data_IF_593502036607
#
_entry.id   IF_593502036607
#
_cell.length_a   1.000
_cell.length_b   1.000
_cell.length_c   1.000
_cell.angle_alpha   90.00
_cell.angle_beta   90.00
_cell.angle_gamma   90.00
#
_symmetry.space_group_name_H-M   'P 1'
#
loop_
_entity.id
_entity.type
_entity.pdbx_description
1 polymer ?
#
# COMPACT_ATOMS: atom_id res chain seq x y z
N UNK A 1 6.02 12.17 7.47
CA UNK A 1 7.43 11.41 6.90
C UNK A 1 6.91 11.92 5.70
N UNK A 2 5.75 11.26 4.69
CA UNK A 2 6.03 12.13 3.46
C UNK A 2 4.58 12.77 3.53
N UNK A 3 4.50 14.32 3.23
CA UNK A 3 3.88 14.84 2.96
C UNK A 3 3.52 16.08 1.56
N UNK A 4 2.57 15.40 0.70
CA UNK A 4 2.23 16.33 -1.08
C UNK A 4 0.91 16.96 -0.35
N UNK A 5 1.24 18.03 -1.06
CA UNK A 5 0.14 19.54 -1.06
C UNK A 5 0.03 19.75 -2.62
N UNK A 6 -1.14 19.76 -3.14
CA UNK A 6 -1.67 20.18 -4.68
C UNK A 6 -0.72 19.54 -5.35
N UNK A 7 -0.01 18.67 -5.69
CA UNK A 7 1.00 17.77 -6.44
C UNK A 7 0.04 18.17 -7.82
N UNK A 8 0.86 18.54 -8.49
CA UNK A 8 0.54 18.42 -10.29
C UNK A 8 1.62 18.24 -11.06
N UNK A 9 1.35 17.11 -11.97
CA UNK A 9 2.53 16.78 -12.60
C UNK A 9 2.38 16.83 -14.16
N UNK A 10 2.98 16.92 -15.07
CA UNK A 10 2.44 16.97 -16.25
C UNK A 10 3.59 16.26 -17.21
N UNK A 11 3.10 15.67 -18.26
CA UNK A 11 3.94 15.11 -19.58
C UNK A 11 3.51 15.66 -20.75
N UNK A 12 4.57 16.61 -21.25
CA UNK A 12 3.77 17.41 -22.57
C UNK A 12 2.49 18.38 -22.46
N UNK A 13 1.27 17.81 -22.67
CA UNK A 13 0.50 18.40 -22.58
C UNK A 13 -0.85 17.68 -21.51
N UNK A 14 0.01 16.55 -21.62
CA UNK A 14 -0.79 15.34 -21.02
C UNK A 14 -0.77 16.04 -18.91
N UNK A 15 -1.92 15.59 -18.52
CA UNK A 15 -1.64 16.04 -16.76
C UNK A 15 -1.94 14.38 -16.23
N UNK A 16 -0.36 14.19 -15.99
CA UNK A 16 -0.88 12.29 -15.14
C UNK A 16 -1.08 12.64 -13.62
N UNK A 17 -0.90 13.43 -13.07
CA UNK A 17 -0.97 13.79 -11.40
C UNK A 17 -2.01 15.19 -11.40
N UNK A 18 -3.18 15.29 -10.86
CA UNK A 18 -4.12 16.47 -10.84
C UNK A 18 -4.20 16.86 -9.51
N UNK A 19 -3.66 17.73 -8.80
CA UNK A 19 -4.36 17.90 -7.44
C UNK A 19 -4.06 17.08 -6.28
N UNK A 20 -2.94 16.01 -6.09
CA UNK A 20 -3.22 15.22 -5.15
C UNK A 20 -2.56 16.07 -4.05
N UNK A 21 -3.37 15.60 -2.87
CA UNK A 21 -3.07 15.82 -1.31
C UNK A 21 -2.74 14.88 -0.43
N UNK A 22 -1.92 14.68 0.49
CA UNK A 22 -1.54 13.56 0.89
C UNK A 22 -0.71 13.74 2.46
N UNK A 23 -1.01 12.90 3.15
CA UNK A 23 -0.18 12.53 4.19
C UNK A 23 0.62 11.34 4.65
N UNK A 24 1.40 10.75 4.24
CA UNK A 24 2.31 9.63 5.09
C UNK A 24 2.74 10.04 6.47
N UNK A 25 2.13 9.05 7.68
CA UNK A 25 3.01 9.60 8.96
C UNK A 25 4.07 7.98 9.19
N UNK A 26 4.65 7.93 9.40
CA UNK A 26 5.99 7.61 10.12
C UNK A 26 5.57 6.19 10.51
N UNK A 27 6.00 4.87 10.08
CA UNK A 27 6.05 3.37 10.41
C UNK A 27 4.38 3.27 9.57
N UNK A 28 3.40 3.78 9.04
CA UNK A 28 2.07 3.25 8.19
C UNK A 28 2.96 2.74 6.82
N UNK A 29 2.01 1.58 6.62
CA UNK A 29 1.53 0.94 5.33
C UNK A 29 1.06 1.94 4.72
N UNK A 30 0.94 2.16 3.98
CA UNK A 30 0.17 3.54 3.13
C UNK A 30 -0.16 3.00 2.11
N UNK A 31 -1.28 2.17 0.98
CA UNK A 31 -1.47 1.63 -0.54
C UNK A 31 -1.81 2.95 -1.44
N UNK A 32 -1.46 2.91 -2.75
CA UNK A 32 -1.76 3.95 -3.45
C UNK A 32 -2.27 3.26 -4.33
N UNK A 33 -4.11 3.21 -4.71
CA UNK A 33 -4.11 2.13 -5.83
C UNK A 33 -4.93 2.73 -6.97
N UNK A 34 -5.46 2.29 -7.94
CA UNK A 34 -5.91 2.32 -9.10
C UNK A 34 -5.32 1.99 -9.96
N UNK A 35 -6.74 2.24 -11.70
CA UNK A 35 -6.03 1.22 -12.59
C UNK A 35 -4.66 1.59 -13.40
N UNK A 36 -4.57 1.01 -14.36
CA UNK A 36 -3.21 0.90 -14.95
C UNK A 36 -3.22 2.45 -15.93
N UNK A 37 -2.34 3.06 -16.15
CA UNK A 37 -2.35 4.13 -16.15
C UNK A 37 -3.02 5.85 -15.50
N UNK A 38 -3.44 5.51 -13.86
CA UNK A 38 -3.85 6.05 -13.08
C UNK A 38 -2.71 7.15 -12.59
N UNK A 39 -1.64 7.00 -13.12
CA UNK A 39 -0.71 8.11 -12.11
C UNK A 39 -0.03 7.58 -11.16
N UNK A 40 -0.22 6.09 -10.15
CA UNK A 40 0.46 5.58 -9.53
C UNK A 40 1.95 5.80 -9.24
N UNK A 41 2.76 4.97 -10.27
CA UNK A 41 4.04 4.94 -10.71
C UNK A 41 4.70 5.84 -10.32
N UNK A 42 4.11 6.73 -11.14
CA UNK A 42 4.40 8.27 -11.33
C UNK A 42 4.74 9.47 -9.72
N UNK A 43 3.36 9.57 -9.39
CA UNK A 43 3.20 10.10 -7.86
C UNK A 43 4.76 9.08 -6.71
N UNK A 44 5.06 7.64 -6.98
CA UNK A 44 5.74 7.13 -6.12
C UNK A 44 6.98 7.20 -6.70
N UNK A 45 7.33 7.69 -8.00
CA UNK A 45 8.52 8.23 -8.63
C UNK A 45 9.12 9.90 -8.04
N UNK A 46 7.92 10.49 -8.03
CA UNK A 46 8.07 11.85 -7.53
C UNK A 46 8.25 12.11 -6.04
N UNK A 47 8.00 10.85 -5.26
CA UNK A 47 8.19 10.46 -3.93
C UNK A 47 9.52 10.27 -3.54
N UNK A 48 10.74 9.57 -4.64
CA UNK A 48 11.71 9.24 -4.66
C UNK A 48 12.68 10.70 -4.72
N UNK A 49 12.24 11.31 -5.68
CA UNK A 49 12.59 12.17 -6.58
C UNK A 49 13.10 11.95 -8.30
N UNK A 50 13.11 10.72 -8.57
CA UNK A 50 13.53 10.14 -9.76
C UNK A 50 12.37 10.80 -10.67
N UNK A 51 11.52 11.68 -10.56
CA UNK A 51 10.29 12.56 -11.49
C UNK A 51 10.07 13.50 -10.72
N UNK A 52 10.60 14.85 -12.00
CA UNK A 52 9.76 16.09 -11.88
C UNK A 52 8.34 16.19 -11.48
N UNK A 53 8.15 17.44 -10.61
CA UNK A 53 6.72 17.75 -10.83
C UNK A 53 6.71 19.87 -11.06
N UNK A 54 5.36 19.86 -11.33
CA UNK A 54 5.46 21.12 -11.99
C UNK A 54 4.59 22.31 -10.90
N UNK A 55 3.69 21.62 -10.09
CA UNK A 55 2.64 22.49 -9.05
C UNK A 55 3.06 21.84 -7.63
N UNK A 56 2.49 22.60 -6.72
CA UNK A 56 2.53 21.71 -5.68
C UNK A 56 4.11 21.61 -4.88
N UNK A 57 3.77 20.68 -3.87
CA UNK A 57 5.32 20.75 -2.80
C UNK A 57 5.13 18.98 -2.17
N UNK A 58 6.27 19.07 -1.77
CA UNK A 58 6.87 17.08 -1.78
C UNK A 58 7.69 17.12 -0.79
N UNK A 59 6.98 17.27 0.61
CA UNK A 59 7.84 17.13 1.50
C UNK A 59 8.18 15.44 1.94
N UNK A 60 10.01 15.06 2.10
CA UNK A 60 9.69 13.96 2.27
C UNK A 60 11.00 13.63 3.48
N UNK A 61 10.99 13.37 4.76
CA UNK A 61 11.71 13.57 5.50
C UNK A 61 12.45 14.59 6.21
N UNK A 62 11.18 15.98 6.18
CA UNK A 62 11.64 17.57 6.24
C UNK A 62 12.31 17.80 5.32
N UNK A 63 12.65 17.18 3.97
CA UNK A 63 13.54 17.95 2.98
C UNK A 63 12.28 18.13 1.84
N UNK A 64 12.54 19.23 1.06
CA UNK A 64 11.75 19.63 0.26
C UNK A 64 12.29 18.91 -1.24
N UNK A 65 11.49 18.00 -1.73
CA UNK A 65 11.87 17.61 -3.11
C UNK A 65 12.02 18.33 -4.40
N UNK A 66 11.50 19.39 -4.27
CA UNK A 66 11.72 20.43 -5.64
C UNK A 66 12.89 20.70 -5.35
N UNK A 67 13.50 21.53 -4.55
CA UNK A 67 14.07 21.93 -4.42
C UNK A 67 15.35 21.22 -4.41
N UNK A 68 15.77 19.78 -3.73
CA UNK A 68 16.60 19.38 -3.80
C UNK A 68 17.19 18.73 -5.36
N UNK A 69 16.05 18.75 -6.22
CA UNK A 69 16.44 17.99 -7.66
C UNK A 69 16.82 18.72 -8.14
N UNK A 70 16.64 20.44 -8.09
CA UNK A 70 16.91 21.42 -8.85
C UNK A 70 18.30 22.18 -8.41
N UNK A 71 18.95 21.91 -7.16
CA UNK A 71 19.36 22.93 -6.43
C UNK A 71 20.42 22.42 -6.22
N UNK A 72 20.52 21.13 -5.37
CA UNK A 72 21.70 20.43 -4.78
C UNK A 72 21.49 18.56 -4.45
N UNK A 73 21.64 17.76 -6.18
CA UNK A 73 21.85 16.91 -6.49
C UNK A 73 22.85 15.65 -5.65
N UNK A 74 23.56 16.34 -4.91
CA UNK A 74 24.07 15.57 -3.65
C UNK A 74 23.26 15.23 -2.20
N UNK A 75 22.35 16.04 -1.96
CA UNK A 75 21.17 15.86 -0.91
C UNK A 75 20.36 15.29 -1.28
N UNK A 76 19.86 15.65 -2.55
CA UNK A 76 19.08 14.17 -2.95
C UNK A 76 19.33 13.12 -2.93
N UNK A 77 20.58 12.91 -3.42
CA UNK A 77 21.21 11.24 -3.82
C UNK A 77 21.33 10.97 -2.19
N UNK A 78 21.72 11.41 -1.20
CA UNK A 78 21.93 11.45 1.05
C UNK A 78 20.25 11.30 1.38
N UNK A 79 19.40 11.80 0.33
CA UNK A 79 17.89 11.47 1.32
C UNK A 79 17.44 10.15 0.54
N UNK A 80 17.91 9.77 -0.67
CA UNK A 80 17.65 8.29 -1.56
C UNK A 80 18.41 7.08 -0.34
N UNK A 81 19.16 7.44 0.13
CA UNK A 81 19.91 6.70 0.97
C UNK A 81 18.52 6.31 2.26
N UNK A 82 18.12 6.90 2.29
CA UNK A 82 17.05 7.06 3.30
C UNK A 82 15.33 6.03 2.91
N UNK A 83 15.67 5.84 1.67
CA UNK A 83 14.52 5.48 0.92
C UNK A 83 14.90 4.04 -0.32
N UNK A 84 14.46 3.09 0.42
CA UNK A 84 14.68 1.73 -0.40
C UNK A 84 13.10 1.75 -1.78
N UNK A 85 13.63 1.24 -2.51
CA UNK A 85 12.58 0.90 -3.53
C UNK A 85 12.41 -0.45 -4.06
N UNK A 86 11.77 -1.25 -4.52
CA UNK A 86 11.05 -1.93 -5.05
C UNK A 86 10.58 -1.87 -6.36
N UNK A 87 11.21 -2.62 -7.34
CA UNK A 87 10.58 -1.91 -8.73
C UNK A 87 10.01 -3.32 -9.34
N UNK A 88 8.76 -2.99 -9.99
CA UNK A 88 8.23 -3.75 -10.94
C UNK A 88 8.35 -4.92 -11.47
N UNK A 89 10.05 -4.62 -12.34
CA UNK A 89 10.56 -5.89 -12.71
C UNK A 89 11.94 -6.45 -11.97
N UNK A 90 11.43 -6.35 -10.64
CA UNK A 90 12.66 -6.40 -9.85
C UNK A 90 13.78 -5.96 -9.65
N UNK A 91 14.42 -5.62 -10.79
CA UNK A 91 15.47 -4.94 -11.30
C UNK A 91 17.02 -5.56 -10.86
N UNK A 92 16.79 -6.87 -10.97
CA UNK A 92 18.56 -7.57 -10.47
C UNK A 92 19.32 -7.73 -12.04
N UNK A 93 20.71 -7.31 -11.18
CA UNK A 93 21.62 -7.44 -12.14
C UNK A 93 21.69 -9.44 -12.52
N UNK A 94 21.55 -9.42 -14.06
CA UNK A 94 21.34 -10.81 -14.30
C UNK A 94 22.90 -11.49 -14.10
N UNK A 95 23.95 -10.20 -14.20
CA UNK A 95 25.36 -11.19 -14.69
C UNK A 95 26.03 -10.99 -12.74
N UNK A 96 25.06 -10.98 -11.75
CA UNK A 96 25.33 -10.98 -10.27
C UNK A 96 24.69 -12.12 -9.79
N UNK A 97 25.18 -12.72 -8.49
CA UNK A 97 24.59 -13.60 -7.33
C UNK A 97 23.97 -12.84 -6.89
N UNK A 98 22.98 -13.42 -6.26
CA UNK A 98 21.83 -12.97 -5.30
C UNK A 98 22.87 -12.37 -3.95
N UNK A 99 23.62 -12.91 -3.86
CA UNK A 99 24.66 -11.92 -2.17
C UNK A 99 25.12 -10.36 -3.16
N UNK A 100 25.55 -10.58 -4.61
CA UNK A 100 26.29 -9.13 -4.91
C UNK A 100 25.40 -8.32 -5.51
N UNK A 101 23.87 -8.83 -5.71
CA UNK A 101 22.80 -8.12 -6.00
C UNK A 101 22.42 -7.23 -4.47
N UNK A 102 22.09 -7.89 -3.45
CA UNK A 102 22.08 -7.03 -2.31
C UNK A 102 23.24 -6.25 -1.89
N UNK A 103 24.41 -6.98 -2.13
CA UNK A 103 25.52 -6.12 -1.81
C UNK A 103 25.68 -4.97 -2.21
N UNK A 104 25.43 -4.69 -3.58
CA UNK A 104 25.13 -3.51 -4.80
C UNK A 104 25.37 -2.22 -3.72
N UNK A 105 24.07 -2.01 -3.21
CA UNK A 105 23.99 -0.84 -2.43
C UNK A 105 25.43 -0.11 -1.47
N UNK A 106 25.31 -1.27 -0.90
CA UNK A 106 26.46 -1.06 0.17
C UNK A 106 28.20 -0.45 -0.74
N UNK A 107 28.40 -1.26 -1.21
CA UNK A 107 29.47 -1.12 -2.43
C UNK A 107 29.42 0.42 -3.25
N UNK A 108 28.22 0.56 -3.28
CA UNK A 108 28.27 2.00 -3.87
C UNK A 108 28.28 3.00 -2.68
N UNK A 109 27.88 2.99 -1.66
CA UNK A 109 27.68 4.01 -1.02
C UNK A 109 29.01 4.04 -0.04
N UNK A 110 29.34 2.61 0.69
CA UNK A 110 31.00 2.79 1.51
C UNK A 110 31.82 2.36 0.60
N UNK A 111 33.06 2.90 1.32
CA UNK A 111 34.45 2.51 -0.03
C UNK A 111 35.12 1.21 1.56
N UNK A 112 35.53 0.14 0.66
CA UNK A 112 36.30 -0.90 1.63
C UNK A 112 37.59 -0.82 1.56
N UNK A 113 38.15 0.12 1.03
CA UNK A 113 39.31 0.75 1.08
C UNK A 113 39.81 1.66 2.22
N UNK A 114 40.31 1.61 3.44
CA UNK A 114 39.98 3.08 4.28
C UNK A 114 41.18 4.18 3.50
N UNK A 115 42.17 3.85 2.59
CA UNK A 115 42.93 5.11 2.62
C UNK A 115 41.96 5.67 1.42
N UNK A 116 41.28 4.74 0.36
CA UNK A 116 40.34 5.24 -0.62
C UNK A 116 38.80 6.08 0.56
N UNK A 117 38.41 5.65 1.01
CA UNK A 117 37.38 6.48 2.45
C UNK A 117 38.15 7.64 2.55
N UNK A 118 39.61 7.83 2.94
CA UNK A 118 40.07 9.21 3.60
C UNK A 118 40.07 10.20 2.47
N UNK A 119 40.53 9.81 0.89
CA UNK A 119 40.70 10.40 0.48
C UNK A 119 39.42 10.88 -0.80
N UNK A 120 38.43 10.31 -0.38
CA UNK A 120 37.36 10.41 -1.57
C UNK A 120 35.81 10.92 -0.70
N UNK A 121 36.11 10.95 1.02
CA UNK A 121 35.11 11.48 2.34
C UNK A 121 34.06 10.53 1.96
N UNK A 122 34.32 9.10 1.40
CA UNK A 122 32.99 7.88 1.21
C UNK A 122 33.60 7.37 3.12
N UNK A 123 32.30 7.17 3.59
CA UNK A 123 32.19 6.16 5.09
C UNK A 123 33.01 4.80 4.69
N UNK A 124 33.80 4.07 5.49
CA UNK A 124 34.51 2.98 5.54
C UNK A 124 33.62 1.91 6.32
N UNK A 125 33.52 0.72 5.28
CA UNK A 125 32.79 -0.47 5.68
C UNK A 125 33.73 -1.65 5.49
N UNK A 126 33.83 -2.84 6.39
CA UNK A 126 34.87 -4.07 6.20
C UNK A 126 34.32 -4.95 5.18
N UNK A 127 34.70 -5.46 4.64
CA UNK A 127 34.18 -6.59 4.06
C UNK A 127 33.77 -7.80 4.74
N UNK A 128 34.24 -7.76 6.39
CA UNK A 128 33.40 -8.40 7.12
C UNK A 128 31.98 -8.00 7.63
N UNK A 129 31.81 -6.56 7.76
CA UNK A 129 31.09 -6.72 7.79
C UNK A 129 29.69 -6.10 6.81
N UNK A 130 30.31 -5.82 5.81
CA UNK A 130 29.30 -5.82 4.92
C UNK A 130 28.62 -7.39 4.52
N UNK A 131 29.71 -8.40 4.28
CA UNK A 131 29.54 -9.82 4.42
C UNK A 131 28.27 -9.95 5.43
N UNK A 132 28.56 -9.44 6.71
CA UNK A 132 27.61 -10.01 7.95
C UNK A 132 25.93 -9.73 7.47
N UNK A 133 25.87 -7.99 7.11
CA UNK A 133 24.67 -7.26 6.78
C UNK A 133 24.09 -7.85 5.77
N UNK A 134 24.82 -8.41 4.59
CA UNK A 134 24.16 -9.04 3.81
C UNK A 134 23.68 -10.56 4.44
N UNK A 135 24.09 -11.22 4.85
CA UNK A 135 23.96 -12.30 5.11
C UNK A 135 22.89 -12.23 5.87
N UNK A 136 22.60 -11.51 7.07
CA UNK A 136 21.50 -11.50 7.42
C UNK A 136 20.57 -10.95 7.37
N UNK A 137 20.82 -9.88 6.28
CA UNK A 137 19.32 -9.72 5.25
C UNK A 137 18.75 -10.43 4.43
N UNK A 138 19.70 -11.55 3.89
CA UNK A 138 19.10 -13.12 3.26
C UNK A 138 18.23 -14.03 4.29
N UNK A 139 18.83 -14.04 5.58
CA UNK A 139 17.62 -14.43 6.41
C UNK A 139 16.87 -13.96 6.89
N UNK A 140 16.54 -12.85 6.87
CA UNK A 140 15.05 -12.05 6.95
C UNK A 140 14.13 -12.81 5.90
N UNK A 141 14.49 -12.39 4.66
CA UNK A 141 14.06 -12.71 3.68
C UNK A 141 13.81 -14.33 2.97
N UNK A 142 14.70 -15.01 4.06
CA UNK A 142 14.73 -16.54 3.87
C UNK A 142 15.00 -17.08 2.51
N UNK A 143 16.42 -16.52 2.17
CA UNK A 143 17.30 -16.86 0.95
C UNK A 143 18.72 -16.89 1.14
N UNK A 144 18.79 -17.24 2.84
CA UNK A 144 20.60 -16.99 3.15
C UNK A 144 20.74 -18.52 2.29
N UNK A 145 20.53 -19.47 2.15
CA UNK A 145 20.98 -20.77 1.40
C UNK A 145 20.68 -20.32 -0.41
N UNK A 146 20.66 -19.31 -0.65
CA UNK A 146 20.87 -19.02 -2.11
C UNK A 146 21.50 -18.02 -2.70
N UNK A 147 22.46 -17.58 -1.68
CA UNK A 147 23.36 -16.28 -1.98
C UNK A 147 23.93 -16.45 -2.95
N UNK A 148 24.73 -17.68 -3.42
CA UNK A 148 25.41 -17.93 -4.82
C UNK A 148 24.76 -18.49 -6.00
N UNK A 149 23.30 -18.34 -6.17
CA UNK A 149 22.60 -18.39 -7.04
C UNK A 149 22.45 -17.00 -8.24
N UNK A 150 22.27 -16.98 -9.23
CA UNK A 150 21.45 -15.99 -10.30
C UNK A 150 20.55 -15.54 -10.67
N UNK A 151 19.74 -14.89 -10.53
CA UNK A 151 19.04 -14.70 -10.62
C UNK A 151 17.77 -15.17 -11.83
N UNK A 152 18.38 -15.88 -12.74
CA UNK A 152 18.01 -16.96 -13.91
C UNK A 152 17.20 -18.56 -13.24
N UNK A 153 17.90 -18.62 -11.69
CA UNK A 153 17.84 -19.92 -11.21
C UNK A 153 16.67 -19.68 -10.15
N UNK A 154 16.23 -18.04 -9.98
CA UNK A 154 15.32 -18.44 -9.26
C UNK A 154 14.03 -17.92 -9.64
N UNK A 155 12.99 -18.41 -8.62
CA UNK A 155 11.36 -18.42 -8.68
C UNK A 155 11.41 -16.95 -9.08
N UNK A 156 10.04 -16.17 -9.40
CA UNK A 156 9.51 -14.91 -9.48
C UNK A 156 9.62 -14.07 -7.74
N UNK A 157 8.79 -15.02 -6.79
CA UNK A 157 8.85 -14.76 -5.73
C UNK A 157 10.68 -14.65 -4.70
N UNK A 158 11.35 -15.72 -5.53
CA UNK A 158 12.40 -15.24 -4.67
C UNK A 158 13.23 -14.17 -5.27
N UNK A 159 13.14 -14.00 -6.96
CA UNK A 159 13.62 -12.60 -7.18
C UNK A 159 13.18 -11.27 -6.38
N UNK A 160 11.81 -11.53 -6.00
CA UNK A 160 11.19 -10.49 -5.11
C UNK A 160 11.76 -10.69 -3.98
N UNK A 161 12.26 -11.32 -3.39
CA UNK A 161 12.72 -11.29 -1.84
C UNK A 161 13.89 -11.37 -2.12
N UNK A 162 14.78 -10.74 -3.40
CA UNK A 162 16.23 -10.78 -3.23
C UNK A 162 16.04 -8.94 -3.63
N UNK A 163 14.68 -8.76 -3.89
CA UNK A 163 14.59 -7.22 -4.70
C UNK A 163 13.94 -6.54 -3.26
N UNK A 164 13.73 -6.82 -2.61
CA UNK A 164 13.45 -6.45 -0.98
C UNK A 164 14.90 -6.56 -0.06
N UNK A 165 15.61 -7.69 -0.08
CA UNK A 165 16.43 -7.30 0.54
C UNK A 165 17.98 -6.51 0.50
N UNK A 166 17.57 -6.09 -1.08
CA UNK A 166 18.19 -5.00 -1.27
C UNK A 166 18.07 -3.87 -1.40
N UNK A 167 16.73 -3.63 -1.48
CA UNK A 167 16.20 -1.98 -0.85
C UNK A 167 16.35 -2.18 0.57
N UNK A 168 16.65 -2.96 1.68
CA UNK A 168 16.85 -2.70 2.94
C UNK A 168 18.26 -2.65 3.51
N UNK A 169 19.39 -2.57 2.28
CA UNK A 169 20.63 -2.80 2.49
C UNK A 169 21.17 -1.64 3.39
N UNK A 170 20.88 -0.55 3.02
CA UNK A 170 20.90 1.03 3.32
C UNK A 170 20.07 1.20 4.83
N UNK A 171 19.62 0.73 5.92
CA UNK A 171 18.86 0.62 6.32
C UNK A 171 17.89 1.80 6.44
N UNK A 172 16.71 1.49 5.24
CA UNK A 172 16.45 3.04 4.96
C UNK A 172 14.73 3.62 6.08
N UNK A 173 14.28 4.58 5.69
CA UNK A 173 13.52 5.07 6.74
C UNK A 173 12.45 4.92 6.11
N UNK A 174 11.99 4.66 4.86
CA UNK A 174 10.93 4.48 3.70
C UNK A 174 11.06 3.51 2.99
N UNK A 175 10.09 2.19 2.72
CA UNK A 175 10.41 1.38 1.40
C UNK A 175 9.11 1.80 0.68
N UNK A 176 9.35 2.13 -0.53
CA UNK A 176 8.42 2.13 -1.81
C UNK A 176 8.47 0.82 -2.77
N UNK A 177 7.50 0.40 -3.09
CA UNK A 177 7.17 -0.76 -3.64
C UNK A 177 6.06 -0.26 -5.11
N UNK A 178 6.63 -0.44 -6.15
CA UNK A 178 5.76 -0.08 -7.62
C UNK A 178 5.63 -1.53 -8.00
N UNK A 179 4.19 -1.85 -7.97
CA UNK A 179 3.33 -2.56 -8.37
C UNK A 179 4.54 -4.19 -7.79
N UNK A 180 4.82 -4.68 -6.56
CA UNK A 180 5.86 -5.48 -6.81
C UNK A 180 5.75 -6.96 -6.70
N UNK A 181 4.02 -7.11 -6.71
CA UNK A 181 3.66 -8.22 -6.74
C UNK A 181 2.60 -8.83 -8.18
N UNK A 182 2.27 -7.66 -8.91
CA UNK A 182 1.81 -7.91 -9.83
C UNK A 182 2.09 -9.38 -11.17
N UNK A 183 3.23 -9.08 -10.88
CA UNK A 183 3.95 -11.00 -11.60
C UNK A 183 3.75 -12.08 -11.10
N UNK A 184 3.32 -12.20 -10.07
CA UNK A 184 3.79 -13.23 -8.77
C UNK A 184 2.16 -13.79 -8.72
N UNK A 185 2.35 -15.60 -8.54
CA UNK A 185 0.95 -15.67 -8.46
C UNK A 185 0.14 -15.47 -6.98
N UNK A 186 -1.01 -15.50 -6.85
CA UNK A 186 -1.82 -15.17 -5.48
C UNK A 186 -0.98 -15.09 -4.43
N UNK A 187 -0.92 -16.80 -4.07
CA UNK A 187 -0.04 -17.53 -2.88
C UNK A 187 1.31 -16.80 -2.91
N UNK A 188 1.79 -16.61 -3.39
CA UNK A 188 3.51 -16.45 -3.52
C UNK A 188 3.07 -14.23 -3.24
N UNK A 189 2.12 -14.08 -4.04
CA UNK A 189 1.59 -12.60 -3.85
C UNK A 189 1.69 -12.18 -1.76
N UNK A 190 0.48 -13.00 -1.81
CA UNK A 190 0.00 -13.03 0.41
C UNK A 190 1.52 -13.31 0.75
N UNK A 191 2.46 -14.30 0.50
CA UNK A 191 3.85 -14.40 1.17
C UNK A 191 4.90 -13.26 0.96
N UNK A 192 4.70 -12.42 -0.31
CA UNK A 192 5.45 -11.30 -0.27
C UNK A 192 4.71 -10.02 0.68
N UNK A 193 4.02 -9.49 0.80
CA UNK A 193 3.21 -8.60 0.89
C UNK A 193 2.99 -8.96 3.22
N UNK A 194 2.71 -10.63 3.57
CA UNK A 194 3.71 -10.67 5.09
C UNK A 194 4.65 -10.79 5.46
N UNK A 195 5.88 -10.63 4.58
CA UNK A 195 6.84 -10.47 4.52
C UNK A 195 7.14 -8.79 4.61
N UNK A 196 6.63 -7.96 4.02
CA UNK A 196 6.78 -6.52 3.91
C UNK A 196 6.24 -5.91 5.35
N UNK A 197 4.73 -6.70 5.57
CA UNK A 197 4.50 -6.40 6.66
C UNK A 197 4.79 -6.87 8.42
N UNK A 198 5.85 -7.85 8.11
CA UNK A 198 7.16 -8.22 9.14
C UNK A 198 7.87 -6.95 9.21
N UNK A 199 8.22 -7.09 8.10
CA UNK A 199 9.93 -5.67 8.39
C UNK A 199 9.21 -4.80 8.63
N UNK A 200 8.29 -3.87 8.23
CA UNK A 200 7.50 -2.84 9.05
C UNK A 200 7.21 -2.64 10.43
N UNK A 201 6.91 -3.63 10.66
CA UNK A 201 6.42 -4.08 12.41
C UNK A 201 7.66 -3.76 12.75
N UNK A 202 8.89 -4.98 12.51
CA UNK A 202 10.50 -5.19 13.17
C UNK A 202 11.25 -4.06 12.90
N UNK A 203 11.13 -3.03 11.84
CA UNK A 203 11.99 -2.53 11.81
C UNK A 203 11.28 -0.66 11.55
N UNK A 204 9.96 -0.44 11.64
CA UNK A 204 9.69 0.71 12.16
C UNK A 204 9.18 1.34 11.01
N UNK A 205 9.83 0.63 9.57
CA UNK A 205 10.51 1.26 8.23
C UNK A 205 8.89 1.87 7.99
N UNK A 206 8.35 2.99 7.14
CA UNK A 206 6.96 3.37 6.58
C UNK A 206 7.40 3.24 5.00
N UNK A 207 5.67 2.46 4.36
CA UNK A 207 5.99 1.78 3.39
C UNK A 207 4.53 2.33 2.57
N UNK A 208 4.86 2.41 1.55
CA UNK A 208 4.02 2.93 0.07
C UNK A 208 3.68 2.27 -0.51
N UNK A 209 2.88 1.21 -0.87
CA UNK A 209 2.41 0.28 -1.91
C UNK A 209 1.81 0.58 -3.12
N UNK A 210 2.33 0.58 -4.22
CA UNK A 210 1.67 0.91 -5.53
C UNK A 210 0.99 -0.73 -6.24
N UNK A 211 -0.84 -0.60 -6.23
CA UNK A 211 -0.92 -1.77 -6.67
C UNK A 211 -2.07 -1.28 -7.37
N UNK A 212 -2.82 -2.38 -8.08
CA UNK A 212 -4.34 -2.30 -8.86
C UNK A 212 -4.86 -3.45 -7.80
N UNK A 213 -4.29 -4.04 -7.04
CA UNK A 213 -5.11 -5.45 -6.15
C UNK A 213 -5.77 -5.17 -5.28
N UNK A 214 -6.72 -5.12 -5.00
CA UNK A 214 -7.59 -4.91 -3.91
C UNK A 214 -7.43 -5.31 -2.04
N UNK A 215 -7.15 -6.89 -2.85
CA UNK A 215 -7.29 -7.83 -1.62
C UNK A 215 -5.59 -7.65 -0.94
N UNK A 216 -4.54 -7.46 -2.14
CA UNK A 216 -3.38 -6.99 -1.74
C UNK A 216 -3.65 -5.20 -0.50
N UNK A 217 -4.07 -4.86 -0.27
CA UNK A 217 -4.76 -3.64 0.46
C UNK A 217 -5.38 -4.13 1.39
N UNK A 218 -6.35 -4.51 1.81
CA UNK A 218 -6.96 -5.03 2.64
C UNK A 218 -6.51 -5.81 3.50
N UNK A 219 -5.32 -6.38 3.15
CA UNK A 219 -4.52 -7.53 3.88
C UNK A 219 -3.35 -6.73 4.90
N UNK A 220 -2.76 -5.97 4.33
CA UNK A 220 -1.56 -5.53 4.52
C UNK A 220 -1.83 -4.16 5.02
N UNK A 221 -2.58 -3.16 4.12
CA UNK A 221 -2.50 -1.57 4.54
C UNK A 221 -3.01 -0.86 5.47
N UNK A 222 -2.94 -0.15 6.49
CA UNK A 222 -3.59 0.61 7.76
C UNK A 222 -4.42 1.52 7.00
N UNK A 223 -4.11 2.26 5.87
CA UNK A 223 -5.05 3.52 4.84
C UNK A 223 -4.23 3.21 3.29
N UNK A 224 -5.04 4.27 2.45
CA UNK A 224 -5.16 4.19 1.30
C UNK A 224 -5.68 5.11 0.63
N UNK A 225 -5.13 5.54 -0.45
CA UNK A 225 -5.75 6.29 -1.53
C UNK A 225 -5.90 5.94 -2.82
N UNK A 226 -7.40 5.88 -3.00
CA UNK A 226 -7.44 5.90 -4.75
C UNK A 226 -7.31 6.72 -5.69
N UNK A 227 -6.56 6.30 -6.72
CA UNK A 227 -6.00 7.32 -8.03
C UNK A 227 -6.71 6.68 -9.20
N UNK A 228 -7.77 7.55 -9.53
CA UNK A 228 -8.13 7.55 -11.17
C UNK A 228 -7.98 8.89 -12.34
N UNK A 229 -7.45 8.87 -13.14
CA UNK A 229 -7.31 9.67 -14.09
C UNK A 229 -6.17 10.85 -13.54
N UNK A 230 -5.24 10.64 -12.71
CA UNK A 230 -4.39 11.41 -12.05
C UNK A 230 -4.99 12.09 -10.66
N UNK A 231 -6.31 11.80 -10.27
CA UNK A 231 -7.28 12.48 -8.83
C UNK A 231 -7.68 11.57 -8.26
N UNK A 232 -7.74 12.23 -6.79
CA UNK A 232 -7.64 11.16 -5.91
C UNK A 232 -9.59 11.21 -5.79
N UNK A 233 -9.92 10.14 -5.94
CA UNK A 233 -11.17 9.49 -5.31
C UNK A 233 -11.44 9.19 -4.25
N UNK A 234 -10.88 8.55 -3.66
CA UNK A 234 -11.22 8.29 -2.31
C UNK A 234 -9.99 8.16 -1.55
N UNK A 235 -9.90 8.29 -0.10
CA UNK A 235 -8.27 8.05 0.87
C UNK A 235 -8.70 8.33 2.05
N UNK A 236 -8.48 7.23 2.83
CA UNK A 236 -8.18 7.06 4.60
C UNK A 236 -8.24 5.98 5.09
N UNK A 237 -8.53 5.32 6.45
CA UNK A 237 -8.53 4.49 6.85
C UNK A 237 -9.06 3.08 5.84
N UNK A 238 -8.45 2.36 5.85
CA UNK A 238 -8.93 1.00 5.01
C UNK A 238 -10.37 0.68 5.26
N UNK A 239 -10.68 0.44 6.84
CA UNK A 239 -11.90 -0.09 7.24
C UNK A 239 -12.95 0.88 6.91
N UNK A 240 -12.81 2.56 7.09
CA UNK A 240 -13.59 3.42 6.75
C UNK A 240 -13.97 3.25 5.28
N UNK A 241 -12.91 3.31 4.28
CA UNK A 241 -13.21 3.42 3.07
C UNK A 241 -13.64 2.34 2.14
N UNK A 242 -13.99 0.85 3.08
CA UNK A 242 -14.53 -0.28 2.53
C UNK A 242 -15.47 -0.21 2.89
N UNK A 243 -16.16 -0.03 4.34
CA UNK A 243 -17.00 -0.03 5.15
C UNK A 243 -18.71 0.76 4.05
N UNK A 244 -17.95 1.83 3.85
CA UNK A 244 -18.98 3.07 3.58
C UNK A 244 -18.61 3.76 2.19
N UNK A 245 -17.71 2.96 0.73
CA UNK A 245 -17.39 3.67 0.01
C UNK A 245 -18.35 4.53 -0.78
N UNK A 246 -18.07 5.93 -1.35
CA UNK A 246 -18.25 7.07 -1.61
C UNK A 246 -19.06 6.07 -3.26
N UNK A 247 -20.07 6.99 -4.24
CA UNK A 247 -20.36 6.65 -5.18
C UNK A 247 -19.02 6.32 -6.09
N UNK A 248 -18.11 7.38 -6.57
CA UNK A 248 -17.05 6.69 -7.48
C UNK A 248 -16.48 5.36 -7.03
N UNK A 249 -15.86 5.50 -5.87
CA UNK A 249 -15.42 4.00 -5.15
C UNK A 249 -16.12 3.05 -5.40
N UNK A 250 -17.72 2.72 -5.44
CA UNK A 250 -18.42 1.77 -5.91
C UNK A 250 -18.35 1.38 -7.06
N UNK A 251 -18.39 2.50 -8.01
CA UNK A 251 -17.73 2.43 -9.61
C UNK A 251 -16.61 1.47 -9.56
N UNK A 252 -15.42 2.29 -8.68
CA UNK A 252 -14.05 1.66 -9.16
C UNK A 252 -14.10 0.38 -8.60
N UNK A 253 -15.24 -0.39 -7.68
CA UNK A 253 -14.76 -1.46 -7.21
C UNK A 253 -15.80 -2.55 -8.05
N UNK A 254 -16.51 -1.65 -8.68
CA UNK A 254 -17.65 -2.49 -9.29
C UNK A 254 -18.74 -3.36 -8.84
N UNK A 255 -18.73 -2.38 -7.92
CA UNK A 255 -20.30 -2.89 -6.99
C UNK A 255 -21.51 -1.88 -8.04
N UNK A 256 -22.26 -2.78 -8.40
CA UNK A 256 -23.57 -2.68 -8.92
C UNK A 256 -24.48 -3.13 -8.13
N UNK A 257 -25.13 -2.32 -6.78
CA UNK A 257 -26.55 -2.38 -6.43
C UNK A 257 -27.87 -2.97 -7.10
N UNK A 258 -27.97 -4.65 -7.52
CA UNK A 258 -28.88 -4.86 -8.12
C UNK A 258 -30.09 -5.10 -6.56
N UNK A 259 -30.63 -4.00 -6.51
CA UNK A 259 -31.51 -3.57 -5.87
C UNK A 259 -33.44 -4.08 -6.17
N UNK A 260 -33.95 -4.55 -5.56
CA UNK A 260 -35.78 -4.51 -5.41
C UNK A 260 -36.07 -3.45 -5.60
N UNK A 261 -37.05 -3.25 -6.90
CA UNK A 261 -37.80 -1.87 -7.09
C UNK A 261 -39.37 -2.03 -6.24
N UNK A 262 -39.66 -2.93 -5.34
CA UNK A 262 -40.70 -2.90 -4.51
C UNK A 262 -40.44 -3.21 -2.90
N UNK A 263 -40.90 -2.20 -2.10
CA UNK A 263 -40.59 -2.47 -0.82
C UNK A 263 -39.62 -1.18 -0.31
N UNK A 264 -38.99 -1.46 0.86
CA UNK A 264 -37.82 -0.13 1.26
C UNK A 264 -36.65 -1.09 1.42
N UNK A 265 -35.50 -0.68 0.76
CA UNK A 265 -33.93 -1.50 1.37
C UNK A 265 -33.18 -0.57 1.84
N UNK A 266 -32.82 -1.22 2.88
CA UNK A 266 -31.98 -0.94 3.96
C UNK A 266 -30.88 -1.52 3.73
N UNK A 267 -29.06 -0.59 3.43
CA UNK A 267 -27.72 -1.18 3.65
C UNK A 267 -27.64 -0.73 5.13
N UNK A 268 -27.14 -1.85 5.74
CA UNK A 268 -26.18 -2.19 6.56
C UNK A 268 -25.10 -2.10 6.61
N UNK A 269 -24.21 -1.89 7.77
CA UNK A 269 -22.97 -1.38 7.81
C UNK A 269 -22.27 -1.99 9.23
N UNK A 270 -21.75 -3.30 9.02
CA UNK A 270 -21.05 -3.83 10.01
C UNK A 270 -19.67 -3.47 10.48
N UNK A 271 -19.68 -2.69 11.59
CA UNK A 271 -18.05 -2.73 11.81
C UNK A 271 -17.48 -3.53 12.46
N UNK A 272 -16.21 -3.47 12.98
CA UNK A 272 -15.46 -5.12 13.45
C UNK A 272 -16.04 -5.46 14.69
N UNK A 273 -16.60 -4.19 15.34
CA UNK A 273 -17.40 -4.46 16.83
C UNK A 273 -18.60 -5.38 16.94
N UNK A 274 -19.05 -4.81 15.98
CA UNK A 274 -20.48 -6.01 15.70
C UNK A 274 -20.61 -6.88 14.42
N UNK A 275 -19.81 -7.14 13.63
CA UNK A 275 -19.67 -7.62 12.39
C UNK A 275 -20.07 -9.62 12.90
N UNK A 276 -19.44 -10.16 13.88
CA UNK A 276 -19.46 -11.24 14.68
C UNK A 276 -21.04 -11.47 15.42
N UNK A 277 -21.83 -10.35 15.77
CA UNK A 277 -23.26 -10.67 16.39
C UNK A 277 -24.04 -11.05 15.68
N UNK A 278 -25.36 -11.67 16.08
CA UNK A 278 -26.18 -12.59 15.37
C UNK A 278 -27.32 -11.38 15.25
N UNK A 279 -26.82 -9.75 14.98
CA UNK A 279 -27.79 -8.81 15.11
C UNK A 279 -28.89 -9.22 14.01
N UNK A 280 -28.59 -9.33 13.03
CA UNK A 280 -29.92 -9.69 11.73
C UNK A 280 -30.95 -11.01 12.16
N UNK A 281 -30.91 -12.03 12.57
CA UNK A 281 -31.41 -12.76 13.57
C UNK A 281 -31.88 -12.65 14.22
N UNK A 282 -31.81 -11.89 15.44
CA UNK A 282 -32.12 -11.22 16.51
C UNK A 282 -32.89 -9.99 16.69
N UNK A 283 -32.85 -9.26 15.37
CA UNK A 283 -33.96 -8.32 14.97
C UNK A 283 -35.44 -8.94 14.42
N UNK A 284 -34.71 -9.85 12.93
CA UNK A 284 -36.20 -10.34 13.08
C UNK A 284 -37.02 -11.60 13.78
N UNK A 285 -36.42 -12.12 15.10
CA UNK A 285 -37.11 -12.56 16.08
C UNK A 285 -37.92 -11.51 17.30
N UNK A 286 -36.83 -10.49 17.41
CA UNK A 286 -37.30 -9.73 18.50
C UNK A 286 -38.18 -8.40 18.03
N UNK A 287 -38.58 -8.24 16.69
CA UNK A 287 -39.52 -7.65 15.82
C UNK A 287 -40.43 -8.29 15.39
N UNK A 288 -40.75 -9.43 15.42
CA UNK A 288 -41.45 -10.54 14.45
C UNK A 288 -41.96 -10.21 13.15
N UNK A 289 -40.87 -9.87 12.42
CA UNK A 289 -40.38 -9.56 11.17
C UNK A 289 -39.80 -10.24 9.92
N UNK A 290 -40.67 -10.23 8.75
CA UNK A 290 -39.86 -11.22 7.49
C UNK A 290 -39.59 -9.63 6.91
N UNK A 291 -38.39 -10.01 6.28
CA UNK A 291 -37.42 -9.63 5.39
C UNK A 291 -36.78 -10.64 4.33
N UNK A 292 -36.18 -9.95 3.05
CA UNK A 292 -35.36 -9.85 2.10
C UNK A 292 -34.11 -9.98 2.37
N UNK A 293 -33.02 -10.74 2.66
CA UNK A 293 -31.48 -10.04 2.24
C UNK A 293 -31.57 -10.21 0.42
N UNK A 294 -31.24 -9.04 -0.39
CA UNK A 294 -31.28 -8.98 -1.20
C UNK A 294 -29.51 -9.03 -1.84
N UNK A 295 -29.00 -8.32 -0.79
CA UNK A 295 -27.12 -8.55 -0.87
C UNK A 295 -26.67 -8.09 0.15
N UNK A 296 -25.20 -8.52 -0.19
CA UNK A 296 -24.29 -9.03 1.46
C UNK A 296 -23.17 -9.17 1.00
N UNK A 297 -22.02 -8.36 1.47
CA UNK A 297 -20.49 -8.87 1.23
C UNK A 297 -19.81 -8.71 2.85
N UNK A 298 -19.32 -9.99 3.19
CA UNK A 298 -18.24 -10.45 4.13
C UNK A 298 -16.95 -9.85 3.96
N UNK A 299 -16.11 -9.10 4.35
CA UNK A 299 -14.85 -8.72 3.88
C UNK A 299 -13.88 -8.95 5.02
N UNK A 300 -12.85 -9.51 4.89
CA UNK A 300 -11.45 -9.97 5.96
C UNK A 300 -10.38 -8.62 5.35
N UNK A 301 -10.75 -7.45 6.87
CA UNK A 301 -9.61 -6.36 6.40
C UNK A 301 -8.55 -6.50 7.59
N UNK A 302 -7.31 -6.78 7.47
CA UNK A 302 -6.36 -6.20 8.82
C UNK A 302 -6.78 -7.48 9.55
N UNK A 303 -7.17 -8.64 9.40
CA UNK A 303 -7.43 -9.84 10.41
C UNK A 303 -9.16 -9.45 11.37
N UNK A 304 -9.86 -8.63 10.87
CA UNK A 304 -11.18 -8.03 11.25
C UNK A 304 -12.32 -8.48 10.03
N UNK A 305 -13.18 -9.16 10.81
CA UNK A 305 -14.54 -9.17 9.42
C UNK A 305 -15.25 -7.77 9.95
N UNK A 306 -15.78 -7.20 8.46
CA UNK A 306 -16.46 -5.89 8.08
C UNK A 306 -17.79 -6.95 7.31
N UNK A 307 -18.57 -6.59 7.13
CA UNK A 307 -19.89 -6.50 6.80
C UNK A 307 -20.24 -5.54 6.23
N UNK A 308 -21.08 -5.68 4.64
CA UNK A 308 -22.44 -4.93 4.04
C UNK A 308 -23.46 -6.05 4.00
N UNK A 309 -24.48 -5.38 3.86
CA UNK A 309 -25.92 -6.04 4.02
C UNK A 309 -26.98 -5.12 3.76
N UNK A 310 -27.53 -5.16 2.70
CA UNK A 310 -28.83 -4.66 2.07
C UNK A 310 -30.16 -5.86 2.56
N UNK A 311 -31.18 -5.12 2.80
CA UNK A 311 -32.69 -6.01 3.54
C UNK A 311 -33.32 -5.00 2.89
N UNK A 312 -34.50 -5.83 1.84
CA UNK A 312 -35.52 -5.65 1.71
C UNK A 312 -36.96 -5.78 2.83
N UNK A 313 -37.76 -4.67 3.06
CA UNK A 313 -38.54 -4.71 4.05
C UNK A 313 -39.49 -3.69 3.51
N UNK A 314 -40.65 -4.15 4.41
CA UNK A 314 -41.82 -3.48 3.87
C UNK A 314 -41.80 -2.17 4.43
N UNK A 315 -42.47 -1.00 3.85
CA UNK A 315 -42.62 -0.15 4.17
C UNK A 315 -42.95 0.73 5.61
N UNK A 316 -44.02 -0.17 5.98
CA UNK A 316 -44.56 -0.44 7.26
C UNK A 316 -43.97 -0.42 8.55
N UNK A 317 -42.59 -1.42 8.62
CA UNK A 317 -42.03 -1.57 9.50
C UNK A 317 -41.25 -0.98 9.69
N UNK A 318 -40.21 0.28 8.58
CA UNK A 318 -39.36 1.03 8.80
C UNK A 318 -39.04 1.54 9.69
N UNK A 319 -39.81 2.16 10.66
CA UNK A 319 -39.62 2.54 11.63
C UNK A 319 -38.95 1.94 13.01
N UNK A 320 -39.74 0.57 13.16
CA UNK A 320 -39.20 -0.66 13.80
C UNK A 320 -37.43 -0.71 13.79
N UNK A 321 -37.69 -1.54 12.24
CA UNK A 321 -36.28 -1.94 11.85
C UNK A 321 -35.23 -0.65 12.15
N UNK A 322 -34.98 0.51 12.05
CA UNK A 322 -34.45 1.66 12.11
C UNK A 322 -34.31 1.79 13.59
N UNK A 323 -35.14 1.88 14.55
CA UNK A 323 -34.77 1.84 16.05
C UNK A 323 -33.91 1.00 16.37
N UNK A 324 -34.21 -0.46 15.66
CA UNK A 324 -33.78 -1.33 16.38
C UNK A 324 -31.70 -1.37 15.74
N UNK A 325 -31.78 -1.23 14.55
CA UNK A 325 -30.82 -1.00 14.07
C UNK A 325 -29.61 0.03 14.85
N UNK A 326 -30.20 1.52 14.98
CA UNK A 326 -29.39 2.16 15.70
C UNK A 326 -28.85 1.93 17.24
N UNK A 327 -29.62 1.37 17.75
CA UNK A 327 -29.72 0.76 19.36
C UNK A 327 -28.65 -0.41 19.31
N UNK A 328 -28.71 -0.71 18.48
CA UNK A 328 -27.40 -2.48 17.95
C UNK A 328 -26.19 -2.11 17.64
N UNK A 329 -25.80 -0.36 17.13
CA UNK A 329 -24.88 0.14 17.14
C UNK A 329 -24.38 -0.23 15.59
N UNK A 330 -25.23 -0.87 15.02
CA UNK A 330 -24.71 -0.94 13.03
C UNK A 330 -25.15 0.25 12.23
N UNK A 331 -24.73 0.53 11.45
CA UNK A 331 -24.77 1.93 10.81
C UNK A 331 -25.54 1.96 9.57
N UNK A 332 -26.36 2.63 9.20
CA UNK A 332 -27.24 2.16 8.31
C UNK A 332 -27.30 3.64 7.01
N UNK A 333 -28.13 3.00 5.75
CA UNK A 333 -28.62 3.93 4.89
C UNK A 333 -29.88 3.60 3.97
N UNK A 334 -31.02 4.18 3.93
CA UNK A 334 -31.67 3.71 3.00
C UNK A 334 -31.21 3.87 1.16
N UNK A 335 -31.04 3.02 0.85
CA UNK A 335 -30.89 2.73 -0.95
C UNK A 335 -32.44 2.40 -1.81
N UNK A 336 -31.66 3.14 -2.58
CA UNK A 336 -33.08 2.91 -4.30
C UNK A 336 -32.57 1.91 -5.29
#
# INVERSE_FOLDING_TARGET
MIKIQNLTKYYGKERVINDVSLEIKKGEIYAIVGHSGAGKSTLLRCINGLESYQEGSLKVLDAEIKDLSQNDPKKLRMLRKDIGMIFQNFALMERKNVFENVAMPLRTHYSQCKIYSKLFGKEYMSEKDLNQKVNSLLEVVGLDHKNKSYPRELSGGQKQRVAIARALTLNPKILLSDEATSALDPNTTKNILELIAKINAEFGITVVLVTHEMDVVKDVAQKALLLEYGQIIGSGAIDELFLKPNEKMKEFLGESDFLPSTGLNIKLYFPKEVAQNSIITHMARTLNIDFSIVWGKIEKLNGNALGNLVINIDEKDKSKVLNYVEQSGVLWEVVS
#
